data_IF_691045019891
#
_entry.id   IF_691045019891
#
_cell.length_a   1.000
_cell.length_b   1.000
_cell.length_c   1.000
_cell.angle_alpha   90.00
_cell.angle_beta   90.00
_cell.angle_gamma   90.00
#
_symmetry.space_group_name_H-M   'P 1'
#
loop_
_entity.id
_entity.type
_entity.pdbx_description
1 polymer ?
#
# COMPACT_ATOMS: atom_id res chain seq x y z
N UNK A 1 0.59 -10.97 -5.31
CA UNK A 1 -0.52 -10.44 -5.91
C UNK A 1 0.24 -8.49 -6.26
N UNK A 2 -0.74 -8.48 -7.68
CA UNK A 2 -0.03 -7.17 -8.17
C UNK A 2 -1.16 -6.13 -8.37
N UNK A 3 -0.96 -5.00 -8.32
CA UNK A 3 -2.11 -3.68 -8.30
C UNK A 3 -1.80 -2.53 -8.86
N UNK A 4 -2.01 -2.63 -10.41
CA UNK A 4 -1.23 -0.82 -11.04
C UNK A 4 -2.18 -0.11 -11.41
N UNK A 5 -1.63 1.11 -10.94
CA UNK A 5 -2.48 2.38 -11.45
C UNK A 5 -2.26 3.09 -12.58
N UNK A 6 -3.03 3.38 -13.10
CA UNK A 6 -2.51 4.05 -14.86
C UNK A 6 -3.46 5.14 -14.53
N UNK A 7 -4.00 5.97 -13.52
CA UNK A 7 -4.65 6.90 -13.63
C UNK A 7 -4.09 8.66 -13.76
N UNK A 8 -4.01 9.10 -14.43
CA UNK A 8 -3.23 10.70 -14.09
C UNK A 8 -3.51 11.29 -13.08
N UNK A 9 -4.56 11.35 -12.18
CA UNK A 9 -5.20 11.84 -11.43
C UNK A 9 -5.01 10.84 -10.01
N UNK A 10 -4.64 11.73 -9.04
CA UNK A 10 -4.73 10.97 -7.89
C UNK A 10 -5.31 10.23 -7.10
N UNK A 11 -5.05 9.09 -6.90
CA UNK A 11 -5.71 7.71 -6.17
C UNK A 11 -5.52 7.63 -4.93
N UNK A 12 -6.44 7.03 -3.74
CA UNK A 12 -6.47 6.75 -2.75
C UNK A 12 -6.46 5.14 -2.73
N UNK A 13 -5.65 4.23 -2.18
CA UNK A 13 -6.07 3.14 -1.84
C UNK A 13 -6.42 2.69 -0.50
N UNK A 14 -7.73 2.71 -0.04
CA UNK A 14 -8.04 2.27 1.16
C UNK A 14 -7.73 0.26 1.66
N UNK A 15 -6.85 0.36 2.58
CA UNK A 15 -6.45 -1.18 3.12
C UNK A 15 -7.94 -1.23 4.23
N UNK A 16 -8.77 -2.29 3.93
CA UNK A 16 -9.58 -2.38 5.10
C UNK A 16 -9.01 -3.84 5.79
N UNK A 17 -9.97 -4.00 6.71
CA UNK A 17 -10.18 -5.10 7.35
C UNK A 17 -10.51 -6.54 6.88
N UNK A 18 -11.17 -6.29 5.56
CA UNK A 18 -11.63 -7.50 4.97
C UNK A 18 -10.01 -8.09 4.20
N UNK A 19 -9.41 -6.95 3.61
CA UNK A 19 -8.04 -7.56 2.68
C UNK A 19 -6.93 -8.35 4.23
N UNK A 20 -7.14 -8.02 5.17
CA UNK A 20 -6.52 -8.40 5.74
C UNK A 20 -6.41 -9.98 6.85
N UNK A 21 -8.12 -10.26 6.94
CA UNK A 21 -8.70 -11.04 7.64
C UNK A 21 -8.40 -12.27 6.66
N UNK A 22 -8.83 -12.17 5.28
CA UNK A 22 -9.08 -13.36 4.59
C UNK A 22 -7.75 -13.57 3.86
N UNK A 23 -6.79 -13.13 4.28
CA UNK A 23 -5.41 -13.85 4.05
C UNK A 23 -4.43 -13.92 4.78
N UNK A 24 -3.85 -15.08 4.77
CA UNK A 24 -2.68 -15.26 5.84
C UNK A 24 -1.24 -14.45 5.76
N UNK A 25 -1.01 -14.47 7.00
CA UNK A 25 0.29 -13.47 7.31
C UNK A 25 1.09 -13.71 6.54
N UNK A 26 2.52 -12.77 6.24
CA UNK A 26 2.63 -13.18 5.08
C UNK A 26 2.51 -12.53 3.59
N UNK A 27 1.60 -12.41 3.49
CA UNK A 27 0.73 -12.58 2.47
C UNK A 27 0.79 -11.18 1.87
N UNK A 28 1.39 -11.03 0.61
CA UNK A 28 2.17 -8.92 0.09
C UNK A 28 1.16 -8.83 -1.54
N UNK A 29 1.02 -7.57 -1.26
CA UNK A 29 0.23 -6.91 -2.51
C UNK A 29 1.64 -5.93 -2.91
N UNK A 30 2.10 -6.11 -4.02
CA UNK A 30 2.73 -5.40 -5.15
C UNK A 30 1.58 -4.25 -5.66
N UNK A 31 1.73 -2.47 -5.19
CA UNK A 31 1.60 -1.70 -6.23
C UNK A 31 2.57 -0.83 -7.00
N UNK A 32 2.18 -0.63 -7.93
CA UNK A 32 2.47 -0.33 -9.25
C UNK A 32 2.12 1.24 -9.76
N UNK A 33 2.38 2.82 -9.22
CA UNK A 33 2.52 3.79 -9.90
C UNK A 33 2.19 3.55 -10.88
N UNK A 34 2.13 3.44 -12.32
CA UNK A 34 2.19 3.43 -13.24
C UNK A 34 1.94 4.58 -14.11
N UNK A 35 1.02 5.65 -13.95
CA UNK A 35 -0.17 7.12 -13.73
C UNK A 35 0.78 8.08 -13.70
N UNK A 36 0.38 9.51 -13.74
CA UNK A 36 1.26 10.26 -13.05
C UNK A 36 0.83 10.49 -11.64
N UNK A 37 -0.59 10.20 -11.35
CA UNK A 37 -1.69 10.38 -10.23
C UNK A 37 -0.59 10.27 -9.12
N UNK A 38 -0.76 10.53 -8.00
CA UNK A 38 -0.03 10.17 -7.00
C UNK A 38 -1.20 9.31 -6.27
N UNK A 39 -0.24 8.34 -6.03
CA UNK A 39 -0.83 7.05 -4.90
C UNK A 39 -0.52 7.11 -3.40
N UNK A 40 -1.06 7.02 -2.57
CA UNK A 40 -1.61 7.28 -1.56
C UNK A 40 -2.05 5.98 -1.02
N UNK A 41 -1.65 4.73 -0.02
CA UNK A 41 -2.65 3.67 0.91
C UNK A 41 -3.30 4.92 1.94
N UNK A 42 -4.26 4.40 2.68
CA UNK A 42 -5.18 5.23 3.68
C UNK A 42 -5.99 3.67 4.63
N UNK A 43 -5.64 4.04 5.42
CA UNK A 43 -5.85 3.01 6.45
C UNK A 43 -7.54 2.98 6.76
N UNK A 44 -8.29 1.62 6.39
CA UNK A 44 -9.27 1.44 6.95
C UNK A 44 -9.37 1.49 8.48
N UNK A 45 -11.08 1.17 8.65
CA UNK A 45 -11.31 1.30 10.33
C UNK A 45 -10.35 -0.50 10.89
N UNK A 46 -9.42 0.10 12.16
CA UNK A 46 -9.06 -1.11 12.55
C UNK A 46 -8.16 -1.51 11.77
N UNK A 47 -7.13 -0.97 10.40
CA UNK A 47 -5.77 -1.69 10.01
C UNK A 47 -5.08 -0.59 10.47
N UNK A 48 -3.94 -0.83 10.36
CA UNK A 48 -2.45 0.15 10.88
C UNK A 48 -1.82 -0.95 9.58
N UNK A 49 -0.76 0.74 8.95
CA UNK A 49 0.16 0.31 7.86
C UNK A 49 1.36 0.81 8.57
N UNK A 50 2.12 -0.05 8.74
CA UNK A 50 3.38 0.63 8.84
C UNK A 50 4.23 1.17 8.19
N UNK A 51 4.89 2.31 8.21
CA UNK A 51 5.83 2.80 7.32
C UNK A 51 7.15 3.21 7.98
N UNK A 52 8.11 3.02 7.17
CA UNK A 52 9.26 4.03 7.63
C UNK A 52 9.45 5.63 7.14
N UNK A 53 8.88 5.64 6.47
CA UNK A 53 8.74 6.72 5.46
C UNK A 53 7.27 7.54 5.58
N UNK A 54 6.88 8.03 4.78
CA UNK A 54 5.21 7.94 4.09
C UNK A 54 4.46 6.92 3.29
N UNK A 55 2.93 6.85 3.80
CA UNK A 55 1.91 6.31 2.92
C UNK A 55 1.86 6.92 1.29
N UNK A 56 2.94 7.24 1.15
CA UNK A 56 2.62 7.57 -0.32
C UNK A 56 3.63 7.23 -1.11
N UNK A 57 3.47 6.94 -2.82
CA UNK A 57 4.51 6.18 -3.60
C UNK A 57 5.20 7.68 -4.30
N UNK A 58 6.45 6.97 -4.08
CA UNK A 58 7.64 8.26 -3.97
C UNK A 58 7.31 8.67 -5.24
N UNK A 59 7.18 8.31 -6.76
CA UNK A 59 6.95 8.93 -8.53
C UNK A 59 6.52 8.20 -8.91
N UNK A 60 6.09 8.95 -10.12
CA UNK A 60 5.63 7.45 -11.21
C UNK A 60 6.58 6.39 -11.98
N UNK A 61 6.03 5.43 -12.32
CA UNK A 61 7.05 4.08 -12.44
C UNK A 61 7.62 3.13 -11.10
N UNK A 62 7.53 4.19 -9.87
CA UNK A 62 7.90 2.96 -8.69
C UNK A 62 6.71 2.32 -8.41
N UNK A 63 7.11 1.37 -6.91
CA UNK A 63 6.30 0.49 -6.76
C UNK A 63 6.71 0.55 -5.18
N UNK A 64 5.75 0.27 -4.56
CA UNK A 64 5.68 -0.33 -3.21
C UNK A 64 5.15 -1.79 -2.61
N UNK A 65 4.90 -2.49 -1.52
CA UNK A 65 4.97 -4.10 -1.63
C UNK A 65 4.31 -3.82 0.34
N UNK A 66 3.12 -3.93 -0.03
CA UNK A 66 2.21 -4.20 1.10
C UNK A 66 2.47 -5.36 1.75
N UNK A 67 2.78 -5.98 3.14
CA UNK A 67 2.99 -7.30 3.53
C UNK A 67 2.19 -7.72 4.51
N UNK A 68 1.20 -8.35 4.85
CA UNK A 68 0.58 -8.66 6.15
C UNK A 68 1.38 -9.24 7.20
N UNK A 69 1.34 -8.75 8.41
CA UNK A 69 2.59 -8.73 9.44
C UNK A 69 1.85 -10.57 10.18
N UNK A 70 2.78 -10.99 11.57
CA UNK A 70 1.68 -11.83 12.45
C UNK A 70 0.92 -11.51 13.38
N UNK A 71 0.55 -10.04 13.34
CA UNK A 71 0.05 -9.36 13.96
C UNK A 71 -1.14 -9.06 12.84
N UNK A 72 -2.48 -9.55 13.68
CA UNK A 72 -3.47 -9.04 12.90
C UNK A 72 -3.87 -7.50 12.23
N UNK A 73 -5.08 -7.37 11.61
CA UNK A 73 -4.95 -5.99 10.93
C UNK A 73 -3.63 -5.01 10.92
N UNK A 74 -2.34 -5.77 10.84
CA UNK A 74 -1.24 -5.05 10.40
C UNK A 74 -0.65 -5.59 9.47
N UNK A 75 -0.08 -4.18 8.77
CA UNK A 75 0.69 -4.60 7.52
C UNK A 75 1.96 -3.77 7.62
N UNK A 76 3.03 -4.11 7.01
CA UNK A 76 4.26 -3.12 6.65
C UNK A 76 4.37 -2.75 5.31
N UNK A 77 4.85 -1.38 4.74
CA UNK A 77 4.74 -1.14 3.52
C UNK A 77 6.02 -1.04 3.53
N UNK A 78 7.08 -1.37 2.09
CA UNK A 78 8.12 -1.15 1.65
C UNK A 78 8.30 -0.74 0.25
N UNK A 79 9.17 -0.27 0.13
CA UNK A 79 9.67 0.28 -1.26
C UNK A 79 9.66 1.34 -1.86
N UNK A 80 9.63 2.35 -3.11
CA UNK A 80 10.06 3.57 -3.32
C UNK A 80 9.35 4.15 -2.94
N UNK A 81 8.96 4.93 -1.46
CA UNK A 81 7.90 5.65 -1.33
C UNK A 81 8.30 7.07 -0.47
N UNK A 82 7.39 8.19 -0.29
CA UNK A 82 8.13 9.73 -0.63
C UNK A 82 8.63 9.65 0.60
N UNK A 83 9.69 10.09 0.87
CA UNK A 83 10.15 10.37 1.62
C UNK A 83 9.50 11.45 3.03
N UNK A 84 9.74 11.24 4.10
CA UNK A 84 9.08 12.01 5.56
C UNK A 84 9.68 13.38 5.44
#
# INVERSE_FOLDING_TARGET
MTLKTTSGSAVSILVTTDFTRNLPSGSSLEVIQSGAGQVTFVEGEGVTINSPETLAIAKQHARAVLTLTDEQDVLSVAGYMQAA
#
